data_IF_879083936644
#
_entry.id   IF_879083936644
#
_cell.length_a   1.000
_cell.length_b   1.000
_cell.length_c   1.000
_cell.angle_alpha   90.00
_cell.angle_beta   90.00
_cell.angle_gamma   90.00
#
_symmetry.space_group_name_H-M   'P 1'
#
loop_
_entity.id
_entity.type
_entity.pdbx_description
1 polymer ?
#
# COMPACT_ATOMS: atom_id res chain seq x y z
N UNK A 1 17.40 -13.90 4.63
CA UNK A 1 17.09 -12.50 4.45
C UNK A 1 16.13 -11.97 5.53
N UNK A 2 17.63 -10.46 5.96
CA UNK A 2 16.61 -10.04 7.27
C UNK A 2 15.50 -8.68 6.59
N UNK A 3 14.70 -8.78 6.44
CA UNK A 3 13.56 -7.74 6.33
C UNK A 3 14.07 -6.61 7.26
N UNK A 4 13.98 -5.16 6.71
CA UNK A 4 14.42 -4.05 7.17
C UNK A 4 13.13 -3.93 8.02
N UNK A 5 13.09 -3.76 9.51
CA UNK A 5 12.46 -3.17 10.48
C UNK A 5 11.98 -1.92 10.38
N UNK A 6 10.43 -1.65 10.11
CA UNK A 6 10.13 -0.39 10.73
C UNK A 6 9.11 -0.11 11.62
N UNK A 7 9.48 1.17 12.68
CA UNK A 7 8.28 1.54 13.31
C UNK A 7 7.22 1.95 12.94
N UNK A 8 5.83 1.99 13.46
CA UNK A 8 4.81 2.54 12.79
C UNK A 8 4.80 3.98 12.74
N UNK A 9 5.42 4.21 13.51
CA UNK A 9 5.82 5.96 12.86
C UNK A 9 7.13 6.36 11.78
N UNK A 10 7.89 5.58 11.74
CA UNK A 10 8.35 5.29 10.57
C UNK A 10 7.69 5.14 9.45
N UNK A 11 6.65 4.27 9.69
CA UNK A 11 5.91 4.17 8.15
C UNK A 11 5.00 5.67 8.17
N UNK A 12 3.99 5.94 9.19
CA UNK A 12 3.41 6.85 9.40
C UNK A 12 3.89 8.27 8.64
N UNK A 13 5.53 8.39 8.84
CA UNK A 13 6.50 9.62 8.20
C UNK A 13 6.03 9.61 6.53
N UNK A 14 5.81 8.31 6.53
CA UNK A 14 5.91 8.16 4.69
C UNK A 14 4.52 7.97 3.88
N UNK A 15 3.66 9.56 4.51
CA UNK A 15 2.33 9.71 3.80
C UNK A 15 2.12 10.61 3.22
N UNK A 16 3.02 11.36 1.85
CA UNK A 16 2.98 12.67 1.00
C UNK A 16 2.95 11.64 -0.18
N UNK A 17 2.34 12.71 -0.95
CA UNK A 17 2.80 12.79 -2.42
C UNK A 17 4.00 11.99 -2.79
N UNK A 18 4.06 10.34 -3.59
CA UNK A 18 5.38 10.14 -4.42
C UNK A 18 6.06 9.79 -3.19
N UNK A 19 5.58 9.37 -1.62
CA UNK A 19 6.66 8.81 -0.64
C UNK A 19 5.69 8.50 0.11
N UNK A 20 4.72 7.02 0.05
CA UNK A 20 3.60 6.40 0.67
C UNK A 20 3.87 5.29 0.54
N UNK A 21 4.30 4.60 2.04
CA UNK A 21 4.32 3.53 2.94
C UNK A 21 3.06 2.59 3.23
N UNK A 22 2.77 1.53 3.21
CA UNK A 22 1.29 1.03 3.91
C UNK A 22 2.20 -0.01 4.23
N UNK A 23 0.98 -0.61 5.39
CA UNK A 23 1.53 -1.72 5.79
C UNK A 23 0.16 -2.73 5.67
N UNK A 24 0.59 -4.10 5.22
CA UNK A 24 -0.29 -5.04 4.89
C UNK A 24 0.48 -6.27 5.49
N UNK A 25 -0.82 -7.12 6.24
CA UNK A 25 -0.39 -8.56 7.19
C UNK A 25 1.44 -7.60 8.13
N UNK A 26 1.40 -7.25 8.40
CA UNK A 26 2.92 -6.93 9.33
C UNK A 26 3.83 -6.72 8.30
N UNK A 27 3.94 -6.77 7.10
CA UNK A 27 5.03 -6.11 6.21
C UNK A 27 4.74 -4.67 5.68
N UNK A 28 5.89 -3.95 5.65
CA UNK A 28 5.57 -2.79 4.71
C UNK A 28 6.14 -2.67 3.18
N UNK A 29 5.50 -1.99 2.87
CA UNK A 29 5.25 -1.62 1.18
C UNK A 29 5.50 -0.22 0.55
N UNK A 30 6.56 0.13 -0.24
CA UNK A 30 6.62 1.26 -1.19
C UNK A 30 5.82 1.00 -2.07
N UNK A 31 4.50 1.73 -2.13
CA UNK A 31 3.40 1.87 -2.99
C UNK A 31 3.70 3.44 -4.24
N UNK A 32 4.46 4.16 -3.11
CA UNK A 32 5.02 5.57 -3.72
C UNK A 32 4.75 5.55 -5.56
N UNK A 33 5.45 4.30 -6.25
CA UNK A 33 5.39 4.50 -7.63
C UNK A 33 4.03 4.04 -8.06
N UNK A 34 3.29 3.04 -7.50
CA UNK A 34 2.47 2.45 -7.46
C UNK A 34 0.89 3.08 -7.35
N UNK A 35 0.93 4.13 -6.88
CA UNK A 35 0.05 4.75 -6.06
C UNK A 35 -0.56 5.29 -7.59
N UNK A 36 0.24 5.55 -8.52
CA UNK A 36 0.06 6.47 -9.65
C UNK A 36 -0.18 5.90 -11.23
N UNK A 37 -0.07 4.27 -10.96
CA UNK A 37 -0.38 3.61 -11.42
C UNK A 37 -1.37 2.38 -11.54
N UNK A 38 -1.77 2.37 -10.06
CA UNK A 38 -2.91 1.53 -9.46
C UNK A 38 -4.33 1.55 -10.36
N UNK A 39 -4.79 0.50 -10.69
CA UNK A 39 -5.77 0.93 -11.22
C UNK A 39 -6.68 0.26 -9.90
N UNK A 40 -7.45 1.36 -10.00
CA UNK A 40 -8.65 1.75 -8.95
C UNK A 40 -10.09 1.62 -9.86
N UNK A 41 -11.12 0.93 -9.55
CA UNK A 41 -12.38 0.92 -10.14
C UNK A 41 -13.38 1.91 -8.94
N UNK A 42 -13.61 2.83 -9.54
CA UNK A 42 -15.17 3.74 -8.63
C UNK A 42 -16.10 2.77 -8.38
N UNK A 43 -17.18 2.73 -7.44
CA UNK A 43 -18.48 2.13 -7.44
C UNK A 43 -19.06 2.69 -8.77
N UNK A 44 -18.54 3.86 -9.35
CA UNK A 44 -19.18 3.87 -10.64
C UNK A 44 -18.85 4.10 -11.96
N UNK A 45 -17.45 2.73 -12.05
CA UNK A 45 -17.21 1.85 -13.08
C UNK A 45 -16.40 2.58 -13.89
N UNK A 46 -15.90 3.90 -13.65
CA UNK A 46 -14.75 4.54 -13.78
C UNK A 46 -13.42 4.08 -13.35
N UNK A 47 -12.39 3.77 -14.53
CA UNK A 47 -11.04 3.58 -13.70
C UNK A 47 -10.09 4.91 -14.23
N UNK A 48 -10.52 5.51 -12.70
CA UNK A 48 -8.71 6.59 -13.35
C UNK A 48 -8.23 5.63 -12.51
N UNK A 49 -7.36 6.17 -12.21
CA UNK A 49 -5.99 5.61 -11.14
C UNK A 49 -5.49 6.70 -10.18
N UNK A 50 -5.16 6.29 -9.11
CA UNK A 50 -5.87 7.41 -7.76
C UNK A 50 -5.11 6.80 -6.94
N UNK A 51 -3.97 8.13 -6.55
CA UNK A 51 -3.51 7.90 -5.36
C UNK A 51 -4.22 8.83 -4.19
N UNK A 52 -5.32 9.00 -4.42
CA UNK A 52 -6.21 9.67 -3.24
C UNK A 52 -6.84 8.20 -2.48
N UNK A 53 -6.92 7.10 -2.82
CA UNK A 53 -7.20 5.88 -1.76
C UNK A 53 -5.85 5.48 -0.88
N UNK A 54 -4.99 5.86 -1.56
CA UNK A 54 -3.63 5.60 -0.54
C UNK A 54 -3.16 6.57 0.46
N UNK A 55 -3.90 7.98 0.14
CA UNK A 55 -3.91 8.83 1.30
C UNK A 55 -4.72 8.24 2.40
N UNK A 56 -5.94 7.72 2.40
CA UNK A 56 -6.27 7.78 3.88
C UNK A 56 -5.95 6.31 4.49
N UNK A 57 -4.77 5.33 4.10
CA UNK A 57 -4.26 4.58 4.55
C UNK A 57 -2.71 4.82 4.54
N UNK A 58 -2.11 6.07 4.08
CA UNK A 58 -0.71 6.17 4.06
C UNK A 58 -0.45 6.14 5.08
N UNK A 59 0.85 5.31 5.41
CA UNK A 59 1.74 5.45 6.99
C UNK A 59 0.93 4.64 7.42
N UNK A 60 -0.07 3.82 7.42
CA UNK A 60 -1.12 3.02 8.35
C UNK A 60 -1.19 1.61 7.60
N UNK A 61 -1.67 0.89 8.91
CA UNK A 61 -2.01 -0.92 7.94
C UNK A 61 -3.07 -0.41 7.20
N UNK A 62 -2.73 -0.73 6.07
CA UNK A 62 -4.09 -1.27 5.13
C UNK A 62 -4.87 -2.40 4.80
N UNK A 63 -4.44 -2.96 5.44
CA UNK A 63 -4.58 -4.78 5.44
C UNK A 63 -6.43 -5.18 5.62
N UNK A 64 -7.05 -4.22 6.51
CA UNK A 64 -8.49 -4.36 6.23
C UNK A 64 -9.16 -4.01 4.95
N UNK A 65 -8.69 -2.81 4.54
CA UNK A 65 -8.95 -2.23 2.96
C UNK A 65 -8.47 -2.62 2.05
N UNK A 66 -7.60 -3.36 2.36
CA UNK A 66 -7.02 -4.81 0.83
C UNK A 66 -7.86 -5.55 1.13
N UNK A 67 -8.18 -6.04 2.04
CA UNK A 67 -9.16 -7.39 1.99
C UNK A 67 -10.63 -6.99 1.60
N UNK A 68 -11.17 -5.76 2.11
CA UNK A 68 -12.21 -5.01 1.46
C UNK A 68 -12.50 -5.27 0.14
N UNK A 69 -11.33 -4.70 0.01
CA UNK A 69 -11.49 -4.68 -1.95
C UNK A 69 -11.64 -5.74 -2.26
N UNK A 70 -10.95 -6.46 -1.68
CA UNK A 70 -10.88 -8.16 -2.76
C UNK A 70 -10.03 -8.24 -3.54
N UNK A 71 -8.94 -7.98 -3.52
CA UNK A 71 -8.04 -7.79 -4.37
C UNK A 71 -7.67 -9.44 -5.41
N UNK A 72 -7.55 -8.96 -6.63
CA UNK A 72 -6.96 -10.72 -6.76
C UNK A 72 -5.78 -11.23 -6.70
N UNK A 73 -5.57 -12.64 -7.00
CA UNK A 73 -4.42 -12.94 -6.26
C UNK A 73 -3.38 -12.70 -7.87
N UNK A 74 -3.31 -12.21 -8.68
CA UNK A 74 -1.98 -11.60 -9.69
C UNK A 74 -1.96 -10.11 -8.85
N UNK A 75 -2.70 -9.55 -7.79
CA UNK A 75 -2.20 -8.24 -7.47
C UNK A 75 -1.83 -8.81 -6.41
N UNK A 76 -1.96 -9.58 -5.37
CA UNK A 76 -1.15 -10.00 -4.15
C UNK A 76 0.12 -10.69 -4.48
N UNK A 77 0.29 -11.57 -6.01
CA UNK A 77 1.40 -11.68 -6.39
C UNK A 77 2.36 -10.28 -6.35
N UNK A 78 2.08 -9.52 -6.50
CA UNK A 78 2.95 -8.39 -6.89
C UNK A 78 3.32 -7.44 -5.62
N UNK A 79 2.57 -7.79 -4.62
CA UNK A 79 3.31 -7.51 -3.60
C UNK A 79 4.13 -7.45 -2.81
N UNK A 80 4.81 -8.51 -3.19
CA UNK A 80 6.20 -9.07 -2.61
C UNK A 80 7.48 -8.56 -3.15
N UNK A 81 6.85 -7.70 -4.73
CA UNK A 81 8.42 -7.10 -5.15
C UNK A 81 8.24 -5.49 -4.45
N UNK A 82 7.10 -4.89 -4.08
CA UNK A 82 7.09 -3.86 -3.28
C UNK A 82 7.62 -3.78 -1.96
N UNK A 83 7.62 -4.63 -1.59
CA UNK A 83 7.96 -5.04 0.08
C UNK A 83 9.45 -4.41 0.39
N UNK A 84 9.56 -3.19 1.19
CA UNK A 84 10.86 -2.65 1.80
C UNK A 84 11.03 -3.49 3.31
N UNK A 85 10.54 -4.06 3.71
CA UNK A 85 10.48 -4.72 5.27
C UNK A 85 9.31 -5.03 6.31
N UNK A 86 9.64 -5.25 7.21
CA UNK A 86 8.16 -5.31 7.56
C UNK A 86 8.29 -4.56 9.13
N UNK A 87 6.74 -4.95 9.63
CA UNK A 87 6.28 -3.61 10.55
C UNK A 87 7.49 -4.43 11.99
N UNK A 88 7.97 -3.84 12.70
CA UNK A 88 8.06 -4.11 14.42
C UNK A 88 7.08 -4.16 15.29
#
# INVERSE_FOLDING_TARGET
MEFKKFSPEDVSAHNTDGDIYIAIHSHVYDVSKFASQHPYTTNSGERSGGSEIFFDVAGKDATEAFEDIGHSDEARAMLPEFTVGELE
#
